data_IF_470810094002
#
_entry.id   IF_470810094002
#
_cell.length_a   1.000
_cell.length_b   1.000
_cell.length_c   1.000
_cell.angle_alpha   90.00
_cell.angle_beta   90.00
_cell.angle_gamma   90.00
#
_symmetry.space_group_name_H-M   'P 1'
#
loop_
_entity.id
_entity.type
_entity.pdbx_description
1 polymer ?
#
# COMPACT_ATOMS: atom_id res chain seq x y z
N UNK A 1 -58.06 -47.35 -1.79
CA UNK A 1 -59.28 -46.92 -2.00
C UNK A 1 -59.25 -45.37 -1.47
N UNK A 2 -59.66 -44.68 -2.44
CA UNK A 2 -60.53 -44.41 -2.95
C UNK A 2 -62.22 -44.13 -1.95
N UNK A 3 -62.81 -42.68 -2.07
CA UNK A 3 -62.78 -41.40 -2.19
C UNK A 3 -63.62 -40.96 -1.58
N UNK A 4 -63.51 -39.41 -1.47
CA UNK A 4 -64.56 -37.96 -2.32
C UNK A 4 -64.01 -36.79 -1.79
N UNK A 5 -63.63 -35.91 -2.44
CA UNK A 5 -64.26 -35.21 -3.61
C UNK A 5 -65.20 -34.57 -3.44
N UNK A 6 -64.81 -33.02 -3.63
CA UNK A 6 -65.21 -31.78 -4.31
C UNK A 6 -66.47 -30.77 -3.79
N UNK A 7 -66.02 -29.65 -3.83
CA UNK A 7 -66.10 -28.59 -5.14
C UNK A 7 -66.01 -27.13 -4.83
N UNK A 8 -65.06 -26.43 -5.64
CA UNK A 8 -64.95 -25.37 -6.60
C UNK A 8 -66.33 -24.19 -6.12
N UNK A 9 -65.91 -22.76 -6.56
CA UNK A 9 -65.29 -21.98 -7.42
C UNK A 9 -65.34 -20.76 -7.24
N UNK A 10 -64.26 -20.11 -7.33
CA UNK A 10 -63.41 -19.01 -8.25
C UNK A 10 -63.13 -17.64 -7.74
N UNK A 11 -62.50 -16.84 -7.99
CA UNK A 11 -61.31 -17.09 -9.31
C UNK A 11 -60.94 -15.62 -9.68
N UNK A 12 -59.75 -15.07 -9.30
CA UNK A 12 -59.05 -14.26 -10.12
C UNK A 12 -57.59 -14.30 -9.68
N UNK A 13 -56.60 -14.23 -10.63
CA UNK A 13 -55.08 -14.08 -10.77
C UNK A 13 -54.69 -12.93 -10.65
N UNK A 14 -53.22 -12.78 -9.77
CA UNK A 14 -52.46 -11.61 -9.51
C UNK A 14 -51.18 -12.72 -9.82
N UNK A 15 -49.91 -12.85 -10.96
CA UNK A 15 -49.31 -13.13 -11.26
C UNK A 15 -48.02 -13.25 -10.30
N UNK A 16 -47.60 -13.40 -8.65
CA UNK A 16 -46.73 -12.89 -8.21
C UNK A 16 -45.05 -13.09 -8.98
N UNK A 17 -44.60 -12.72 -9.47
CA UNK A 17 -43.35 -12.41 -10.32
C UNK A 17 -42.08 -13.00 -8.94
N UNK A 18 -41.62 -13.83 -8.81
CA UNK A 18 -40.49 -13.62 -7.43
C UNK A 18 -39.22 -12.91 -7.89
N UNK A 19 -38.58 -11.74 -6.89
CA UNK A 19 -37.92 -11.18 -7.27
C UNK A 19 -36.52 -11.94 -7.43
N UNK A 20 -36.10 -12.33 -8.32
CA UNK A 20 -34.60 -12.35 -8.37
C UNK A 20 -34.09 -10.97 -8.72
N UNK A 21 -33.15 -10.78 -7.69
CA UNK A 21 -31.87 -10.06 -7.90
C UNK A 21 -30.60 -10.59 -6.30
N UNK A 22 -29.37 -10.83 -6.88
CA UNK A 22 -28.52 -10.55 -7.52
C UNK A 22 -28.03 -9.45 -6.67
N UNK A 23 -27.39 -10.40 -5.95
CA UNK A 23 -26.17 -9.74 -4.70
C UNK A 23 -24.77 -9.88 -6.00
N UNK A 24 -24.54 -8.83 -6.52
CA UNK A 24 -23.26 -8.37 -7.02
C UNK A 24 -22.62 -7.75 -5.44
N UNK A 25 -21.22 -8.39 -5.36
CA UNK A 25 -20.35 -7.94 -4.18
C UNK A 25 -19.78 -6.86 -5.10
N UNK A 26 -20.15 -5.65 -5.04
CA UNK A 26 -19.96 -4.50 -5.00
C UNK A 26 -18.95 -4.05 -3.57
N UNK A 27 -17.68 -5.01 -3.40
CA UNK A 27 -16.99 -4.68 -2.15
C UNK A 27 -15.70 -5.01 -2.63
N UNK A 28 -14.97 -4.04 -3.28
CA UNK A 28 -13.39 -4.51 -3.38
C UNK A 28 -12.98 -4.20 -1.75
N UNK A 29 -12.05 -4.81 -1.32
CA UNK A 29 -11.50 -4.94 0.15
C UNK A 29 -10.55 -4.45 -0.38
N UNK A 30 -10.18 -2.82 0.72
CA UNK A 30 -8.87 -2.26 0.53
C UNK A 30 -8.10 -2.74 1.50
N UNK A 31 -6.52 -3.26 1.26
CA UNK A 31 -5.48 -3.22 2.12
C UNK A 31 -4.46 -2.14 1.38
N UNK A 32 -4.06 -1.38 2.42
CA UNK A 32 -2.56 -0.53 2.75
C UNK A 32 -1.62 -1.18 2.70
N UNK A 33 -0.47 -1.32 2.12
CA UNK A 33 0.55 -2.15 2.51
C UNK A 33 2.03 -1.13 2.78
N UNK A 34 1.80 0.15 3.43
CA UNK A 34 3.06 0.81 4.25
C UNK A 34 2.57 1.85 5.13
N UNK A 35 2.80 1.76 6.75
CA UNK A 35 2.36 2.11 8.06
C UNK A 35 2.33 3.26 7.79
N UNK A 36 3.27 4.11 7.06
CA UNK A 36 3.59 5.84 7.10
C UNK A 36 2.82 6.69 5.88
N UNK A 37 2.19 5.20 5.04
CA UNK A 37 1.38 5.80 3.87
C UNK A 37 -0.55 5.46 4.46
N UNK A 38 -0.71 4.76 5.56
CA UNK A 38 -1.68 4.72 6.18
C UNK A 38 -1.70 5.88 6.83
N UNK A 39 -1.23 6.14 7.62
CA UNK A 39 -0.96 7.42 8.53
C UNK A 39 -1.64 8.48 7.34
N UNK A 40 -1.52 8.75 6.60
CA UNK A 40 -1.79 9.47 5.11
C UNK A 40 -3.19 8.96 4.34
N UNK A 41 -3.12 7.90 4.67
CA UNK A 41 -4.55 7.06 3.73
C UNK A 41 -5.71 7.64 4.09
N UNK A 42 -5.80 8.56 5.31
CA UNK A 42 -7.25 9.12 5.71
C UNK A 42 -7.39 10.40 4.66
N UNK A 43 -6.07 10.65 3.88
CA UNK A 43 -6.49 11.87 2.88
C UNK A 43 -6.96 11.48 1.73
N UNK A 44 -7.29 9.97 1.50
CA UNK A 44 -7.74 9.73 -0.28
C UNK A 44 -8.81 9.86 0.99
N UNK A 45 -10.05 10.71 -0.11
CA UNK A 45 -11.63 11.57 0.50
C UNK A 45 -11.52 9.88 0.51
N UNK A 46 -12.51 9.62 2.38
CA UNK A 46 -13.58 9.04 2.92
C UNK A 46 -15.00 8.94 1.84
N UNK A 47 -15.00 7.70 2.41
CA UNK A 47 -16.75 7.67 1.52
C UNK A 47 -17.28 9.36 2.22
N UNK A 48 -17.46 9.78 1.76
CA UNK A 48 -18.36 11.21 2.03
C UNK A 48 -20.11 10.76 2.04
N UNK A 49 -20.49 10.70 3.36
CA UNK A 49 -21.77 10.48 3.63
C UNK A 49 -22.10 11.43 2.23
N UNK A 50 -23.64 10.57 2.06
CA UNK A 50 -24.87 10.87 1.50
C UNK A 50 -24.75 12.79 1.07
N UNK A 51 -23.73 13.03 -0.20
CA UNK A 51 -24.14 14.32 -0.60
C UNK A 51 -24.40 14.05 -1.31
N UNK A 52 -25.63 14.47 -1.21
CA UNK A 52 -27.01 14.36 -2.46
C UNK A 52 -27.17 15.53 -3.15
N UNK A 53 -26.07 15.35 -4.57
CA UNK A 53 -26.63 16.09 -5.50
C UNK A 53 -26.02 15.67 -6.90
N UNK A 54 -26.56 14.94 -7.47
CA UNK A 54 -26.48 15.23 -9.38
C UNK A 54 -25.19 14.56 -10.02
N UNK A 55 -24.32 14.60 -9.54
CA UNK A 55 -22.70 13.83 -10.15
C UNK A 55 -23.47 13.16 -10.84
N UNK A 56 -23.05 13.04 -12.37
CA UNK A 56 -23.27 12.43 -13.55
C UNK A 56 -21.83 11.41 -13.52
N UNK A 57 -22.48 9.94 -13.16
CA UNK A 57 -21.46 9.02 -12.92
C UNK A 57 -20.32 8.59 -14.37
N UNK A 58 -19.35 9.49 -14.06
CA UNK A 58 -18.35 9.69 -14.95
C UNK A 58 -17.82 8.48 -15.68
N UNK A 59 -18.07 7.03 -15.34
CA UNK A 59 -17.49 6.35 -16.17
C UNK A 59 -18.95 5.25 -16.46
N UNK A 60 -19.75 6.18 -16.54
CA UNK A 60 -21.37 5.34 -16.89
C UNK A 60 -21.43 4.81 -18.02
N UNK A 61 -20.70 5.04 -19.13
CA UNK A 61 -20.49 4.86 -20.39
C UNK A 61 -19.63 3.82 -20.82
N UNK A 62 -18.96 3.33 -19.54
CA UNK A 62 -18.67 2.01 -20.01
C UNK A 62 -19.22 0.51 -19.40
N UNK A 63 -18.69 -0.85 -20.06
CA UNK A 63 -19.94 -1.58 -20.14
C UNK A 63 -19.49 -2.32 -19.44
N UNK A 64 -19.39 -2.68 -17.78
CA UNK A 64 -18.71 -3.46 -17.27
C UNK A 64 -19.47 -4.50 -17.43
N UNK A 65 -20.75 -5.29 -17.64
CA UNK A 65 -20.59 -6.79 -18.01
C UNK A 65 -20.17 -7.06 -19.84
N UNK A 66 -19.31 -6.27 -20.08
CA UNK A 66 -19.45 -6.52 -21.67
C UNK A 66 -18.94 -8.08 -21.99
N UNK A 67 -18.73 -8.45 -23.36
CA UNK A 67 -18.37 -10.02 -23.31
C UNK A 67 -17.05 -9.71 -23.07
N UNK A 68 -16.24 -10.61 -21.81
CA UNK A 68 -14.65 -11.03 -22.08
C UNK A 68 -14.03 -11.67 -23.33
N UNK A 69 -12.66 -10.80 -23.81
CA UNK A 69 -12.27 -11.04 -25.04
C UNK A 69 -10.88 -12.43 -24.59
N UNK A 70 -11.69 -13.36 -24.57
CA UNK A 70 -11.11 -14.62 -24.25
C UNK A 70 -10.28 -15.48 -25.20
N UNK A 71 -9.17 -15.96 -25.10
CA UNK A 71 -8.74 -17.17 -26.01
C UNK A 71 -7.71 -15.92 -27.01
N UNK A 72 -7.20 -14.60 -26.36
CA UNK A 72 -6.13 -14.02 -26.95
C UNK A 72 -4.53 -14.52 -26.34
N UNK A 73 -3.40 -14.49 -27.52
CA UNK A 73 -2.11 -14.52 -26.79
C UNK A 73 -1.76 -13.36 -26.08
N UNK A 74 -0.80 -14.33 -25.28
CA UNK A 74 -0.67 -12.79 -24.78
C UNK A 74 0.37 -11.49 -25.12
N UNK A 75 0.93 -11.49 -26.69
CA UNK A 75 1.08 -10.66 -27.87
C UNK A 75 -0.30 -10.21 -27.73
N UNK A 76 -0.90 -10.38 -28.59
CA UNK A 76 -2.58 -9.80 -28.73
C UNK A 76 -3.05 -8.57 -27.57
N UNK A 77 -2.96 -9.55 -26.26
CA UNK A 77 -3.49 -9.19 -25.22
C UNK A 77 -2.20 -7.75 -24.56
N UNK A 78 -1.09 -8.09 -25.41
CA UNK A 78 -0.31 -6.67 -24.88
C UNK A 78 -0.57 -5.34 -26.13
N UNK A 79 -0.89 -6.15 -27.27
CA UNK A 79 -1.08 -5.12 -28.04
C UNK A 79 -2.54 -4.18 -28.29
N UNK A 80 -3.84 -5.09 -27.22
CA UNK A 80 -4.64 -4.42 -26.68
C UNK A 80 -4.36 -3.15 -25.65
N UNK A 81 -3.94 -3.94 -24.30
CA UNK A 81 -3.40 -3.37 -23.46
C UNK A 81 -2.67 -1.79 -24.01
N UNK A 82 -1.76 -2.02 -24.92
CA UNK A 82 -0.71 -0.48 -25.02
C UNK A 82 -2.15 0.39 -26.09
N UNK A 83 -2.83 -0.42 -26.84
CA UNK A 83 -3.44 0.64 -27.65
C UNK A 83 -4.42 1.33 -27.20
N UNK A 84 -5.00 0.69 -26.02
CA UNK A 84 -6.12 0.61 -25.05
C UNK A 84 -5.78 2.13 -23.86
N UNK A 85 -4.48 1.42 -23.52
CA UNK A 85 -3.46 2.41 -22.86
C UNK A 85 -3.13 3.52 -23.32
N UNK A 86 -2.87 4.39 -24.18
CA UNK A 86 -2.18 5.33 -25.48
C UNK A 86 -4.24 5.87 -25.57
N UNK A 87 -4.97 5.17 -25.77
CA UNK A 87 -6.33 6.13 -26.33
C UNK A 87 -6.96 6.57 -24.80
N UNK A 88 -6.68 5.94 -24.05
CA UNK A 88 -7.67 6.06 -22.55
C UNK A 88 -7.22 6.14 -21.22
N UNK A 89 -5.93 5.89 -21.33
CA UNK A 89 -5.28 6.49 -20.14
C UNK A 89 -5.49 5.88 -18.86
N UNK A 90 -6.27 4.62 -19.03
CA UNK A 90 -7.04 3.91 -17.53
C UNK A 90 -6.33 4.01 -16.46
N UNK A 91 -4.79 3.70 -16.51
CA UNK A 91 -3.88 3.89 -14.79
C UNK A 91 -4.00 5.05 -13.59
N UNK A 92 -5.00 6.12 -14.88
CA UNK A 92 -5.08 7.44 -14.39
C UNK A 92 -6.49 8.08 -14.46
N UNK A 93 -7.09 7.97 -15.24
CA UNK A 93 -8.51 7.80 -16.11
C UNK A 93 -9.34 7.01 -15.22
N UNK A 94 -9.23 5.91 -14.79
CA UNK A 94 -10.29 4.88 -14.76
C UNK A 94 -11.16 4.17 -15.71
N UNK A 95 -10.71 5.04 -17.22
CA UNK A 95 -11.71 4.65 -18.06
C UNK A 95 -11.10 3.44 -18.79
N UNK A 96 -11.27 1.96 -17.91
CA UNK A 96 -10.89 0.76 -18.34
C UNK A 96 -11.62 0.14 -19.85
N UNK A 97 -10.90 -1.08 -19.73
CA UNK A 97 -11.60 -1.92 -20.48
C UNK A 97 -12.10 -3.37 -20.33
N UNK A 98 -13.24 -3.26 -19.57
CA UNK A 98 -13.71 -4.59 -18.88
C UNK A 98 -13.32 -6.25 -19.53
N UNK A 99 -13.81 -6.32 -20.55
CA UNK A 99 -13.47 -7.36 -21.58
C UNK A 99 -12.04 -7.47 -21.73
N UNK A 100 -11.01 -7.00 -21.19
CA UNK A 100 -10.08 -7.57 -21.45
C UNK A 100 -9.25 -8.38 -19.94
N UNK A 101 -10.30 -8.11 -18.77
CA UNK A 101 -9.83 -8.45 -17.28
C UNK A 101 -10.77 -9.39 -17.02
N UNK A 102 -10.25 -10.26 -16.30
CA UNK A 102 -10.98 -11.65 -15.58
C UNK A 102 -11.46 -11.68 -14.29
N UNK A 103 -12.59 -12.15 -14.32
CA UNK A 103 -14.00 -11.57 -13.27
C UNK A 103 -13.15 -11.46 -12.13
N UNK A 104 -11.83 -12.34 -11.51
CA UNK A 104 -11.39 -12.99 -10.49
C UNK A 104 -9.81 -11.44 -10.28
N UNK A 105 -10.25 -10.25 -11.05
CA UNK A 105 -9.08 -9.63 -11.29
C UNK A 105 -8.25 -8.76 -9.75
N UNK A 106 -7.49 -8.97 -9.57
CA UNK A 106 -6.73 -8.09 -7.90
C UNK A 106 -5.10 -7.28 -8.60
N UNK A 107 -5.49 -6.07 -8.22
CA UNK A 107 -4.81 -4.99 -8.63
C UNK A 107 -3.28 -4.75 -7.01
N UNK A 108 -2.83 -4.85 -7.36
CA UNK A 108 -1.49 -4.62 -6.18
C UNK A 108 -0.33 -3.61 -6.32
N UNK A 109 0.10 -2.81 -5.54
CA UNK A 109 1.24 -1.86 -5.79
C UNK A 109 2.17 -1.63 -4.46
N UNK A 110 3.17 -1.06 -4.24
CA UNK A 110 3.80 -1.13 -3.22
C UNK A 110 3.55 -0.28 -1.78
N UNK A 111 1.96 0.31 -1.80
CA UNK A 111 1.43 0.79 -1.16
C UNK A 111 0.08 0.60 -0.72
N UNK A 112 -0.76 -0.27 -1.70
CA UNK A 112 -2.11 -1.26 -1.69
C UNK A 112 -2.53 -2.19 -2.40
N UNK A 113 -3.59 -2.98 -1.86
CA UNK A 113 -4.14 -4.01 -3.20
C UNK A 113 -5.28 -3.93 -2.86
N UNK A 114 -5.98 -4.21 -3.71
CA UNK A 114 -7.53 -4.16 -4.19
C UNK A 114 -8.25 -5.08 -5.12
N UNK A 115 -9.17 -5.96 -4.96
CA UNK A 115 -9.81 -6.89 -5.62
C UNK A 115 -11.13 -5.89 -6.56
N UNK A 116 -11.10 -7.08 -8.12
CA UNK A 116 -12.26 -6.79 -8.62
C UNK A 116 -11.63 -5.06 -9.64
N UNK A 117 -11.54 -5.40 -11.11
CA UNK A 117 -11.37 -4.43 -11.94
C UNK A 117 -12.38 -2.70 -12.07
N UNK A 118 -13.78 -2.94 -11.87
CA UNK A 118 -14.28 -2.21 -11.67
C UNK A 118 -13.65 -1.35 -10.73
N UNK A 119 -13.89 -1.53 -9.20
CA UNK A 119 -13.56 -1.03 -8.00
C UNK A 119 -11.90 -0.28 -8.20
N UNK A 120 -11.28 -1.02 -9.13
CA UNK A 120 -10.05 -0.57 -9.29
C UNK A 120 -10.47 0.74 -10.65
N UNK A 121 -10.81 0.81 -11.21
CA UNK A 121 -11.28 1.69 -12.33
C UNK A 121 -11.54 3.06 -11.66
N UNK A 122 -12.76 2.88 -10.52
CA UNK A 122 -12.63 4.30 -9.75
C UNK A 122 -12.21 4.32 -8.80
N UNK A 123 -11.21 3.77 -8.35
CA UNK A 123 -10.10 4.32 -7.39
C UNK A 123 -9.37 4.90 -8.41
N UNK A 124 -8.81 4.99 -9.09
CA UNK A 124 -7.51 5.03 -9.90
C UNK A 124 -8.24 6.78 -9.94
N UNK A 125 -9.53 6.70 -10.99
CA UNK A 125 -10.03 8.02 -11.37
C UNK A 125 -10.41 9.01 -10.38
N UNK A 126 -10.44 8.93 -8.65
CA UNK A 126 -10.69 9.51 -7.47
C UNK A 126 -9.29 9.74 -7.09
N UNK A 127 -8.49 9.07 -6.86
CA UNK A 127 -6.82 9.04 -6.71
C UNK A 127 -6.34 10.55 -7.67
N UNK A 128 -6.47 10.28 -8.87
CA UNK A 128 -5.86 11.54 -9.61
C UNK A 128 -6.62 12.35 -10.08
N UNK A 129 -6.11 13.43 -10.06
CA UNK A 129 -6.88 14.51 -10.45
C UNK A 129 -6.84 14.91 -11.80
N UNK A 130 -8.24 14.62 -12.63
CA UNK A 130 -8.31 14.45 -13.82
C UNK A 130 -8.05 15.08 -15.02
N UNK A 131 -8.10 16.90 -14.55
CA UNK A 131 -7.62 17.55 -15.37
C UNK A 131 -5.90 17.86 -15.69
N UNK A 132 -5.06 17.14 -14.76
CA UNK A 132 -3.48 17.74 -14.39
C UNK A 132 -2.82 16.43 -14.27
N UNK A 133 -3.36 15.42 -14.41
CA UNK A 133 -2.88 13.90 -14.20
C UNK A 133 -2.90 13.20 -15.27
N UNK A 134 -1.65 12.47 -15.80
CA UNK A 134 -1.11 11.82 -17.26
C UNK A 134 -0.49 10.70 -17.07
N UNK A 135 -1.03 9.80 -17.67
CA UNK A 135 -0.09 8.84 -18.32
C UNK A 135 0.56 8.69 -19.47
N UNK A 136 2.02 8.42 -19.39
CA UNK A 136 2.45 8.04 -20.83
C UNK A 136 3.40 7.03 -21.09
N UNK A 137 3.15 6.09 -21.91
CA UNK A 137 3.16 4.68 -22.30
C UNK A 137 4.70 4.90 -22.51
N UNK A 138 5.92 4.18 -22.27
CA UNK A 138 7.17 4.09 -22.59
C UNK A 138 7.49 3.18 -23.42
N UNK A 139 6.82 1.66 -22.99
CA UNK A 139 6.24 0.54 -23.70
C UNK A 139 5.34 -0.26 -23.16
N UNK A 140 4.59 -1.41 -24.09
CA UNK A 140 4.00 -2.44 -23.74
C UNK A 140 4.24 -3.54 -24.01
N UNK A 141 4.45 -4.71 -23.29
CA UNK A 141 5.24 -5.84 -24.49
C UNK A 141 4.98 -7.32 -23.69
N UNK A 142 4.65 -8.36 -24.09
CA UNK A 142 4.51 -9.55 -23.96
C UNK A 142 5.99 -10.27 -23.41
N UNK A 143 6.18 -10.33 -21.95
CA UNK A 143 7.52 -10.55 -21.50
C UNK A 143 7.48 -12.09 -21.04
N UNK A 144 6.45 -12.61 -20.87
CA UNK A 144 6.39 -14.15 -20.80
C UNK A 144 5.18 -14.61 -21.26
N UNK A 145 4.95 -15.73 -21.18
CA UNK A 145 3.70 -16.98 -21.94
C UNK A 145 2.28 -16.20 -20.51
N UNK A 146 2.45 -15.53 -19.72
CA UNK A 146 1.23 -15.28 -19.36
C UNK A 146 1.47 -13.65 -18.63
N UNK A 147 3.02 -13.24 -19.20
CA UNK A 147 3.17 -11.79 -18.54
C UNK A 147 3.12 -10.88 -19.17
N UNK A 148 2.88 -9.59 -19.02
CA UNK A 148 2.63 -8.35 -20.18
C UNK A 148 3.30 -7.41 -19.24
N UNK A 149 4.74 -6.77 -19.49
CA UNK A 149 5.24 -5.29 -19.47
C UNK A 149 4.91 -4.26 -19.38
N UNK A 150 4.43 -3.69 -19.01
CA UNK A 150 3.80 -1.97 -19.12
C UNK A 150 5.16 -1.20 -18.09
N UNK A 151 5.81 -0.32 -19.05
CA UNK A 151 6.59 0.97 -18.54
C UNK A 151 5.89 1.86 -18.93
N UNK A 152 5.34 2.90 -18.24
CA UNK A 152 5.18 4.10 -18.13
C UNK A 152 5.50 5.22 -16.99
N UNK A 153 5.48 6.36 -17.87
CA UNK A 153 5.82 7.84 -16.64
C UNK A 153 4.35 8.22 -16.29
N UNK A 154 4.15 8.49 -15.29
CA UNK A 154 3.15 9.40 -14.27
C UNK A 154 3.65 10.70 -13.76
N UNK A 155 2.62 11.69 -14.47
CA UNK A 155 2.87 12.76 -13.61
C UNK A 155 1.89 13.60 -13.30
N UNK A 156 1.55 14.74 -13.21
CA UNK A 156 0.16 15.82 -12.32
C UNK A 156 -0.09 15.80 -11.27
N UNK A 157 -1.28 15.81 -10.70
CA UNK A 157 -1.96 15.86 -9.53
C UNK A 157 -2.59 14.41 -9.04
N UNK A 158 -2.69 14.64 -7.54
CA UNK A 158 -3.24 13.54 -7.18
C UNK A 158 -4.18 14.10 -5.59
N UNK A 159 -5.23 14.32 -5.88
CA UNK A 159 -6.45 14.09 -4.65
C UNK A 159 -6.32 13.94 -3.92
N UNK A 160 -5.87 15.08 -2.92
CA UNK A 160 -5.47 14.61 -1.42
C UNK A 160 -6.42 15.27 -0.37
N UNK A 161 -7.68 14.85 0.14
CA UNK A 161 -8.44 15.27 0.76
C UNK A 161 -9.48 16.42 0.17
N UNK A 162 -9.59 17.47 0.55
CA UNK A 162 -10.25 18.89 0.01
C UNK A 162 -9.04 19.46 -1.15
N UNK A 163 -8.12 19.03 -1.47
CA UNK A 163 -6.39 19.62 -1.87
C UNK A 163 -6.41 18.31 -2.56
N UNK A 164 -5.59 19.35 -4.14
CA UNK A 164 -4.54 18.54 -4.85
C UNK A 164 -3.62 18.97 -4.67
N UNK A 165 -2.67 17.73 -4.65
CA UNK A 165 -1.50 18.49 -4.82
C UNK A 165 -0.24 17.55 -5.96
N UNK A 166 0.25 18.39 -6.35
CA UNK A 166 1.10 17.97 -7.58
C UNK A 166 2.00 16.91 -7.05
N UNK A 167 2.05 15.61 -7.66
CA UNK A 167 3.24 14.43 -7.71
C UNK A 167 4.44 15.12 -8.74
N UNK A 168 5.67 14.83 -8.51
CA UNK A 168 6.66 15.04 -9.38
C UNK A 168 6.52 14.06 -10.12
N UNK A 169 6.77 14.03 -11.83
CA UNK A 169 7.15 12.70 -12.30
C UNK A 169 7.78 11.60 -11.91
N UNK A 170 7.23 10.38 -12.02
CA UNK A 170 8.53 8.92 -12.09
C UNK A 170 7.77 8.12 -12.54
N UNK A 171 8.58 7.39 -13.17
CA UNK A 171 8.84 5.62 -14.07
C UNK A 171 7.80 4.55 -13.02
N UNK A 172 6.71 4.11 -13.80
CA UNK A 172 6.13 2.71 -13.09
C UNK A 172 6.31 1.66 -13.91
N UNK A 173 6.67 1.21 -13.88
CA UNK A 173 6.60 -0.44 -14.10
C UNK A 173 5.42 -1.76 -13.49
N UNK A 174 4.16 -1.46 -14.67
CA UNK A 174 3.15 -2.34 -14.21
C UNK A 174 3.60 -4.09 -15.00
N UNK A 175 4.01 -4.99 -14.31
CA UNK A 175 3.22 -6.40 -14.21
C UNK A 175 1.97 -6.64 -14.81
N UNK A 176 1.41 -7.23 -15.52
CA UNK A 176 0.12 -7.49 -16.21
C UNK A 176 0.13 -9.49 -16.08
N UNK A 177 -0.23 -10.23 -15.24
CA UNK A 177 -0.51 -11.62 -15.70
C UNK A 177 -1.98 -11.67 -16.30
N UNK A 178 -2.04 -12.84 -17.07
CA UNK A 178 -3.34 -13.19 -17.92
C UNK A 178 -3.39 -14.81 -17.13
N UNK A 179 -4.79 -15.09 -16.99
CA UNK A 179 -5.52 -16.75 -16.54
C UNK A 179 -5.22 -17.58 -17.88
N UNK A 180 -5.79 -18.69 -17.88
CA UNK A 180 -5.79 -19.26 -18.53
C UNK A 180 -6.89 -19.16 -19.68
N UNK A 181 -7.36 -18.15 -19.57
CA UNK A 181 -8.42 -17.86 -20.86
C UNK A 181 -8.10 -16.69 -21.43
N UNK A 182 -6.60 -16.04 -21.09
CA UNK A 182 -6.16 -15.46 -21.63
C UNK A 182 -6.70 -13.76 -21.29
N UNK A 183 -7.32 -13.60 -20.14
CA UNK A 183 -7.85 -12.31 -19.85
C UNK A 183 -6.60 -12.19 -18.58
N UNK A 184 -6.62 -10.51 -18.29
CA UNK A 184 -5.64 -9.85 -17.31
C UNK A 184 -6.16 -10.63 -16.01
N UNK A 185 -5.74 -11.22 -15.17
CA UNK A 185 -6.07 -11.72 -13.80
C UNK A 185 -5.23 -10.36 -12.51
N UNK A 186 -4.06 -10.49 -12.96
CA UNK A 186 -3.62 -9.39 -11.63
C UNK A 186 -2.66 -8.63 -12.14
N UNK A 187 -2.40 -7.45 -11.66
CA UNK A 187 -1.74 -5.98 -11.95
C UNK A 187 -0.92 -5.94 -10.86
N UNK A 188 0.06 -5.65 -10.82
CA UNK A 188 1.58 -5.35 -9.64
C UNK A 188 2.53 -4.37 -10.53
N UNK A 189 2.32 -3.26 -9.43
CA UNK A 189 3.11 -2.00 -9.84
C UNK A 189 4.28 -1.78 -9.03
N UNK A 190 5.35 -1.26 -9.71
CA UNK A 190 6.38 -1.07 -8.91
C UNK A 190 6.81 0.38 -9.60
N UNK A 191 7.45 1.09 -8.24
CA UNK A 191 7.41 2.74 -8.52
C UNK A 191 9.21 2.84 -8.92
N UNK A 192 9.69 3.73 -9.85
CA UNK A 192 11.05 3.78 -10.03
C UNK A 192 11.72 4.84 -8.67
N UNK A 193 10.94 5.18 -8.32
CA UNK A 193 10.93 5.99 -6.70
C UNK A 193 10.35 5.35 -5.46
N UNK A 194 10.78 5.58 -4.28
CA UNK A 194 10.04 5.43 -2.90
C UNK A 194 8.72 5.89 -2.80
N UNK A 195 7.43 5.25 -2.23
CA UNK A 195 6.42 6.10 -1.69
C UNK A 195 6.49 7.34 -0.80
N UNK A 196 7.60 7.25 -0.35
CA UNK A 196 7.78 8.45 0.59
C UNK A 196 8.14 9.33 0.20
N UNK A 197 9.27 8.90 -1.46
CA UNK A 197 9.39 10.36 -1.97
C UNK A 197 8.45 11.02 -2.64
N UNK A 198 7.50 10.42 -3.16
CA UNK A 198 6.00 10.57 -3.92
C UNK A 198 5.28 11.85 -3.16
N UNK A 199 5.17 11.34 -1.80
CA UNK A 199 4.77 12.34 -1.05
C UNK A 199 5.43 13.51 -0.78
N UNK A 200 6.82 13.37 0.19
CA UNK A 200 7.70 14.63 0.13
C UNK A 200 8.11 15.06 -0.92
N UNK A 201 7.75 15.04 -1.97
CA UNK A 201 7.97 15.91 -2.93
C UNK A 201 6.87 16.95 -3.46
N UNK A 202 5.03 16.05 -3.51
CA UNK A 202 4.17 16.55 -3.64
C UNK A 202 4.00 17.32 -2.08
N UNK A 203 3.89 17.25 -1.10
CA UNK A 203 3.75 17.75 0.26
C UNK A 203 4.48 18.90 0.40
N UNK A 204 5.94 19.01 -0.07
CA UNK A 204 6.98 19.63 0.90
C UNK A 204 8.08 20.19 -1.10
N UNK A 205 6.64 20.96 -1.91
CA UNK A 205 7.78 20.74 -2.62
C UNK A 205 9.36 21.75 -2.99
N UNK A 206 9.29 22.86 -2.01
CA UNK A 206 10.62 23.12 -1.53
C UNK A 206 12.33 22.23 -1.56
N UNK A 207 11.44 20.60 -0.66
CA UNK A 207 12.42 19.49 -0.77
C UNK A 207 12.70 18.82 -1.95
N UNK A 208 12.44 19.22 -3.42
CA UNK A 208 12.44 18.13 -3.96
C UNK A 208 13.76 17.90 -4.72
N UNK A 209 14.47 19.12 -4.92
CA UNK A 209 16.12 19.42 -4.92
C UNK A 209 17.11 18.39 -4.03
N UNK A 210 16.73 17.81 -2.86
CA UNK A 210 17.11 16.87 -1.88
C UNK A 210 16.60 15.15 -1.97
N UNK A 211 15.51 15.20 -2.71
CA UNK A 211 14.76 13.98 -3.09
C UNK A 211 15.59 13.08 -4.41
N UNK A 212 14.83 12.56 -4.76
CA UNK A 212 15.53 11.73 -6.14
C UNK A 212 14.57 12.45 -7.01
N UNK A 213 15.71 12.55 -8.40
CA UNK A 213 15.27 13.19 -9.86
C UNK A 213 13.50 13.15 -10.06
N UNK A 214 12.95 14.18 -11.18
CA UNK A 214 12.10 13.33 -11.38
C UNK A 214 12.45 13.12 -12.59
N UNK A 215 11.48 12.17 -13.33
CA UNK A 215 11.71 11.32 -14.13
C UNK A 215 11.91 11.88 -15.78
N UNK A 216 12.76 11.91 -16.47
CA UNK A 216 12.54 12.52 -17.59
C UNK A 216 11.24 12.49 -18.77
N UNK A 217 11.09 12.90 -19.45
CA UNK A 217 9.62 12.87 -20.78
C UNK A 217 10.16 11.81 -21.35
N UNK A 218 8.75 11.02 -21.81
CA UNK A 218 8.70 9.70 -22.36
C UNK A 218 9.60 9.59 -23.46
N UNK A 219 9.84 11.05 -24.53
CA UNK A 219 10.85 10.47 -25.66
C UNK A 219 12.24 10.60 -25.27
N UNK A 220 12.55 10.72 -24.13
CA UNK A 220 13.87 10.26 -23.21
C UNK A 220 13.90 8.87 -22.59
N UNK A 221 12.94 8.60 -22.22
CA UNK A 221 12.62 7.41 -21.70
C UNK A 221 12.40 6.17 -22.79
N UNK A 222 11.82 6.63 -24.24
CA UNK A 222 11.76 5.39 -24.88
C UNK A 222 13.06 5.30 -25.87
N UNK A 223 14.06 5.82 -25.45
CA UNK A 223 15.57 5.80 -26.08
C UNK A 223 15.79 4.95 -25.03
N UNK A 224 15.36 4.79 -23.65
CA UNK A 224 15.94 3.94 -22.41
C UNK A 224 15.79 2.35 -22.33
N UNK A 225 14.45 2.21 -23.10
CA UNK A 225 13.87 0.69 -22.64
C UNK A 225 13.70 0.07 -24.32
N UNK A 226 14.21 -1.33 -24.19
CA UNK A 226 13.54 -2.17 -24.99
C UNK A 226 11.77 -2.14 -25.81
N UNK A 227 11.51 -1.90 -26.73
CA UNK A 227 10.28 -1.74 -27.06
C UNK A 227 9.58 -3.01 -27.19
N UNK A 228 10.44 -4.40 -27.06
CA UNK A 228 9.75 -5.84 -26.95
C UNK A 228 9.93 -6.37 -25.96
N UNK A 229 10.95 -5.91 -24.92
CA UNK A 229 11.08 -6.88 -23.62
C UNK A 229 10.36 -5.93 -22.61
N UNK A 230 10.41 -4.25 -22.67
CA UNK A 230 10.05 -3.43 -22.00
C UNK A 230 11.44 -3.22 -20.97
N UNK A 231 12.67 -3.96 -21.16
CA UNK A 231 13.99 -3.91 -20.10
C UNK A 231 14.68 -2.49 -20.67
N UNK A 232 15.60 -2.41 -19.56
CA UNK A 232 16.46 -1.15 -19.74
C UNK A 232 17.88 -1.33 -20.60
N UNK A 233 17.86 -0.74 -21.75
CA UNK A 233 18.47 -0.92 -22.91
C UNK A 233 19.87 -0.31 -21.54
N UNK A 234 21.30 -0.91 -22.06
CA UNK A 234 22.41 -0.90 -21.31
C UNK A 234 22.62 1.04 -21.92
N UNK A 235 23.53 1.49 -21.01
CA UNK A 235 23.79 2.56 -21.12
C UNK A 235 24.81 2.62 -22.47
N UNK A 236 24.41 3.98 -23.38
CA UNK A 236 25.15 4.39 -24.64
C UNK A 236 26.55 5.17 -23.94
N UNK A 237 27.59 4.73 -24.39
CA UNK A 237 28.34 5.78 -24.01
C UNK A 237 28.37 7.74 -24.56
N UNK A 238 27.33 7.94 -25.17
CA UNK A 238 26.70 9.21 -25.49
C UNK A 238 25.90 9.94 -24.50
N UNK A 239 25.47 8.99 -23.54
CA UNK A 239 24.65 9.77 -22.45
C UNK A 239 25.52 10.53 -21.24
N UNK A 240 26.69 10.80 -21.73
CA UNK A 240 27.34 10.91 -20.45
C UNK A 240 27.42 12.99 -20.65
N UNK A 241 26.21 13.39 -20.66
CA UNK A 241 26.23 15.11 -20.21
C UNK A 241 26.52 15.58 -18.62
N UNK A 242 27.87 16.01 -19.21
CA UNK A 242 28.61 16.58 -17.40
C UNK A 242 27.77 17.11 -16.68
N UNK A 243 27.82 16.91 -15.18
CA UNK A 243 27.24 17.43 -14.88
C UNK A 243 28.06 18.59 -13.99
N UNK A 244 27.62 19.35 -13.86
CA UNK A 244 28.69 20.81 -13.61
C UNK A 244 29.27 20.47 -12.36
N UNK A 245 30.37 21.08 -12.15
CA UNK A 245 31.82 20.70 -11.52
C UNK A 245 31.22 20.72 -9.89
N UNK A 246 30.11 21.75 -9.40
CA UNK A 246 29.30 21.38 -8.23
C UNK A 246 29.00 20.11 -7.86
N UNK A 247 28.13 19.43 -8.34
CA UNK A 247 27.97 17.89 -8.60
C UNK A 247 28.40 16.66 -7.94
N UNK A 248 29.83 16.53 -8.93
CA UNK A 248 30.87 15.52 -8.92
C UNK A 248 31.30 15.67 -7.89
N UNK A 249 31.08 16.39 -6.75
CA UNK A 249 31.70 16.34 -5.12
C UNK A 249 30.62 15.58 -4.11
N UNK A 250 29.27 16.01 -4.60
CA UNK A 250 28.52 14.84 -3.45
C UNK A 250 28.01 13.62 -3.67
N UNK A 251 28.08 13.05 -5.25
CA UNK A 251 27.66 11.30 -5.45
C UNK A 251 29.07 10.88 -5.16
N UNK A 252 29.84 11.08 -5.29
CA UNK A 252 31.48 10.35 -5.38
C UNK A 252 31.14 10.36 -3.75
N UNK A 253 30.62 11.28 -2.97
CA UNK A 253 31.07 11.17 -1.56
C UNK A 253 30.07 10.51 -0.85
N UNK A 254 28.70 10.17 -1.04
CA UNK A 254 27.90 9.64 -1.26
C UNK A 254 27.73 8.21 -1.20
N UNK A 255 28.33 7.48 -2.37
CA UNK A 255 28.83 5.83 -2.69
C UNK A 255 29.74 5.99 -1.68
N UNK A 256 31.11 6.64 -1.65
CA UNK A 256 32.16 6.97 -0.53
C UNK A 256 31.79 6.37 0.61
N UNK A 257 30.75 7.21 1.05
CA UNK A 257 30.56 6.42 2.67
C UNK A 257 29.29 6.38 3.05
N UNK A 258 28.50 6.19 1.60
CA UNK A 258 27.66 4.66 2.02
C UNK A 258 28.59 3.56 1.72
N UNK A 259 29.67 2.92 1.15
CA UNK A 259 30.32 2.16 1.48
C UNK A 259 31.42 2.07 2.61
N UNK A 260 32.03 3.18 3.00
CA UNK A 260 32.35 3.42 3.91
C UNK A 260 31.73 3.33 5.40
N UNK A 261 30.40 3.47 5.46
CA UNK A 261 29.41 3.35 6.63
C UNK A 261 28.86 1.79 6.37
N UNK A 262 28.93 1.65 5.45
CA UNK A 262 28.61 -0.26 5.16
C UNK A 262 29.82 -0.85 5.69
N UNK A 263 30.99 -0.43 5.02
CA UNK A 263 32.33 -1.23 5.89
C UNK A 263 32.56 -0.71 7.75
N UNK A 264 32.39 0.31 8.17
CA UNK A 264 32.12 0.61 9.59
C UNK A 264 30.84 -0.45 10.48
N UNK A 265 29.31 -0.74 9.72
CA UNK A 265 28.30 -1.48 9.99
C UNK A 265 28.84 -2.78 10.29
N UNK A 266 29.50 -3.20 9.84
CA UNK A 266 29.84 -4.65 9.56
C UNK A 266 29.21 -5.14 8.99
N UNK A 267 29.20 -6.73 9.02
CA UNK A 267 27.78 -7.31 8.11
C UNK A 267 26.79 -7.33 9.39
N UNK A 268 25.62 -7.60 8.40
CA UNK A 268 24.50 -7.65 8.92
C UNK A 268 24.38 -8.75 10.43
N UNK A 269 23.76 -8.48 11.95
CA UNK A 269 23.93 -9.38 12.30
C UNK A 269 23.24 -10.54 11.85
N UNK A 270 23.68 -11.66 12.30
CA UNK A 270 23.18 -12.62 12.23
C UNK A 270 21.49 -13.01 12.16
N UNK A 271 20.76 -13.57 11.78
CA UNK A 271 19.12 -13.61 12.23
C UNK A 271 19.44 -14.16 13.90
N UNK A 272 18.39 -13.27 14.59
CA UNK A 272 18.54 -13.87 15.71
C UNK A 272 18.16 -15.08 15.41
N UNK A 273 18.68 -16.03 16.90
CA UNK A 273 18.30 -17.39 17.22
C UNK A 273 16.84 -17.35 17.51
N UNK A 274 16.10 -18.11 16.88
CA UNK A 274 14.40 -18.44 17.14
C UNK A 274 14.31 -18.71 18.14
N UNK A 275 13.91 -18.04 19.21
CA UNK A 275 13.45 -18.36 20.30
C UNK A 275 12.21 -19.44 19.67
N UNK A 276 12.20 -20.29 21.04
CA UNK A 276 11.03 -21.37 21.02
C UNK A 276 9.76 -20.57 21.20
N UNK A 277 8.85 -20.96 20.71
CA UNK A 277 7.33 -20.18 20.90
C UNK A 277 6.93 -20.11 22.98
N UNK A 278 6.27 -19.24 22.66
CA UNK A 278 5.61 -18.85 24.62
C UNK A 278 5.20 -20.40 24.90
N UNK A 279 5.20 -20.75 26.08
CA UNK A 279 4.50 -21.68 26.85
C UNK A 279 3.65 -21.63 27.16
N UNK A 280 2.78 -20.43 27.73
CA UNK A 280 1.80 -19.87 27.95
C UNK A 280 1.64 -18.11 27.97
N UNK A 281 0.47 -17.91 28.18
CA UNK A 281 -0.06 -16.62 27.82
C UNK A 281 0.74 -15.79 28.39
N UNK A 282 1.02 -15.84 29.95
CA UNK A 282 1.91 -15.09 31.15
C UNK A 282 3.36 -15.15 30.33
N UNK A 283 4.24 -16.12 29.73
CA UNK A 283 5.34 -15.90 29.16
C UNK A 283 5.37 -15.05 27.89
N UNK A 284 4.09 -15.03 27.53
CA UNK A 284 4.05 -14.11 25.98
C UNK A 284 3.56 -12.67 26.29
N UNK A 285 3.04 -12.17 27.20
CA UNK A 285 2.63 -11.20 27.78
C UNK A 285 4.33 -10.54 28.17
N UNK A 286 4.57 -11.32 29.15
CA UNK A 286 6.17 -10.46 29.61
C UNK A 286 7.29 -10.50 28.71
N UNK A 287 6.77 -11.33 27.79
CA UNK A 287 8.32 -11.14 26.65
C UNK A 287 7.47 -10.07 25.63
N UNK A 288 6.36 -9.78 25.25
CA UNK A 288 6.09 -8.57 24.71
C UNK A 288 6.35 -7.30 25.54
N UNK A 289 6.18 -7.47 26.51
CA UNK A 289 6.07 -6.42 27.39
C UNK A 289 7.66 -5.59 27.47
N UNK A 290 8.48 -6.77 26.98
CA UNK A 290 10.19 -6.57 27.22
C UNK A 290 10.33 -6.09 25.53
N UNK A 291 9.70 -6.80 24.69
CA UNK A 291 9.78 -6.11 23.29
C UNK A 291 9.13 -4.62 22.86
N UNK A 292 8.66 -3.70 24.05
CA UNK A 292 8.33 -2.34 23.72
C UNK A 292 9.35 -1.95 24.70
N UNK A 293 9.81 -2.18 25.91
CA UNK A 293 10.88 -1.67 26.74
C UNK A 293 12.11 -1.49 25.55
N UNK A 294 12.49 -2.79 24.94
CA UNK A 294 13.94 -2.86 24.42
C UNK A 294 14.83 -3.33 25.13
N UNK A 295 15.76 -3.33 24.68
CA UNK A 295 17.39 -4.38 25.30
C UNK A 295 18.24 -3.31 25.64
N UNK A 296 19.09 -3.95 26.48
CA UNK A 296 20.06 -3.36 27.60
C UNK A 296 21.12 -2.56 25.96
N UNK A 297 21.37 -3.14 24.76
CA UNK A 297 22.20 -2.40 23.80
C UNK A 297 21.35 -1.61 22.78
N UNK A 298 19.88 -1.91 23.10
CA UNK A 298 18.74 -0.99 22.57
C UNK A 298 17.59 -0.93 22.67
N UNK A 299 17.57 0.37 23.84
CA UNK A 299 16.70 0.51 24.53
C UNK A 299 14.92 1.24 24.27
N UNK A 300 15.16 0.93 22.96
CA UNK A 300 13.95 1.61 21.79
C UNK A 300 13.45 0.27 21.62
N UNK A 301 11.92 0.08 21.51
CA UNK A 301 10.87 -0.92 21.31
C UNK A 301 11.28 -1.60 19.84
N UNK A 302 10.87 -2.47 19.72
CA UNK A 302 10.97 -3.37 17.85
C UNK A 302 10.39 -2.60 17.16
N UNK A 303 9.41 -2.08 17.28
CA UNK A 303 9.10 -1.24 16.08
C UNK A 303 9.78 0.05 15.70
N UNK A 304 10.88 0.53 16.01
CA UNK A 304 11.77 1.34 15.88
C UNK A 304 13.44 0.45 15.82
N UNK A 305 13.47 -0.62 16.09
CA UNK A 305 14.60 -1.15 15.90
C UNK A 305 14.53 -2.52 14.86
N UNK A 306 13.48 -2.93 15.10
CA UNK A 306 13.07 -4.02 14.03
C UNK A 306 13.33 -4.99 14.45
N UNK A 307 13.96 -5.34 15.76
CA UNK A 307 14.04 -6.38 16.48
C UNK A 307 12.78 -6.98 17.88
N UNK A 308 12.37 -7.83 16.88
CA UNK A 308 10.67 -7.88 17.09
C UNK A 308 11.23 -9.77 17.64
N UNK A 309 10.45 -10.00 19.14
CA UNK A 309 10.32 -11.06 19.12
C UNK A 309 9.10 -12.16 18.17
N UNK A 310 9.83 -12.82 17.04
CA UNK A 310 9.09 -13.25 15.95
C UNK A 310 8.47 -14.22 16.85
N UNK A 311 8.89 -15.05 17.37
CA UNK A 311 8.11 -16.46 18.17
C UNK A 311 7.22 -16.32 18.82
N UNK A 312 6.48 -15.03 19.49
CA UNK A 312 5.07 -14.51 19.87
C UNK A 312 3.92 -14.67 18.74
N UNK A 313 4.66 -14.49 17.58
CA UNK A 313 3.23 -14.65 16.45
C UNK A 313 3.36 -15.78 15.71
N UNK A 314 2.05 -16.00 15.58
CA UNK A 314 1.12 -16.58 14.68
C UNK A 314 2.13 -16.75 12.92
N UNK A 315 2.65 -17.73 12.28
CA UNK A 315 2.77 -17.44 10.97
C UNK A 315 1.68 -16.24 10.13
N UNK A 316 0.20 -17.00 10.53
CA UNK A 316 -0.69 -15.95 9.81
C UNK A 316 -1.96 -14.97 10.34
N UNK A 317 -0.75 -14.61 11.14
CA UNK A 317 -1.28 -13.26 12.05
C UNK A 317 -1.62 -12.46 11.44
N UNK A 318 -2.72 -11.58 11.96
CA UNK A 318 -3.55 -10.34 11.53
C UNK A 318 -2.53 -9.31 11.62
N UNK A 319 -2.00 -8.16 11.07
CA UNK A 319 -1.67 -6.60 11.06
C UNK A 319 -2.55 -6.06 10.77
N UNK A 320 -3.23 -5.06 11.52
CA UNK A 320 -4.21 -4.28 11.21
C UNK A 320 -3.94 -2.67 11.87
N UNK A 321 -4.13 -1.81 11.05
CA UNK A 321 -4.11 -0.46 11.38
C UNK A 321 -5.41 -0.05 11.42
N UNK A 322 -5.88 1.34 11.99
CA UNK A 322 -6.72 1.96 11.23
C UNK A 322 -7.66 2.20 9.91
N UNK A 323 -6.49 1.93 9.22
CA UNK A 323 -6.61 2.19 7.75
C UNK A 323 -6.50 0.66 6.95
N UNK A 324 -6.03 -0.19 7.28
CA UNK A 324 -5.38 -1.49 6.49
C UNK A 324 -5.29 -2.77 8.03
N UNK A 325 -5.50 -3.90 7.31
CA UNK A 325 -5.58 -5.16 7.66
C UNK A 325 -4.57 -6.16 6.86
N UNK A 326 -3.72 -7.05 7.01
CA UNK A 326 -3.33 -7.59 6.06
C UNK A 326 -2.94 -9.16 7.00
N UNK A 327 -2.26 -10.52 6.57
CA UNK A 327 -2.14 -11.29 7.45
C UNK A 327 -0.60 -12.12 6.83
N UNK A 328 0.02 -12.05 7.73
CA UNK A 328 1.28 -13.19 7.12
C UNK A 328 2.72 -12.51 8.33
N UNK A 329 3.11 -12.95 9.26
CA UNK A 329 3.76 -12.36 10.44
C UNK A 329 5.31 -12.14 9.42
N UNK A 330 5.93 -13.13 8.15
CA UNK A 330 7.61 -12.23 7.75
C UNK A 330 7.32 -11.62 7.00
N UNK A 331 5.99 -11.63 6.23
CA UNK A 331 5.74 -9.99 5.49
C UNK A 331 5.78 -8.63 6.92
N UNK A 332 5.26 -8.69 7.73
CA UNK A 332 5.40 -8.13 8.45
C UNK A 332 6.92 -7.42 9.13
N UNK A 333 7.57 -8.41 9.45
CA UNK A 333 9.14 -8.33 9.41
C UNK A 333 10.24 -7.82 8.67
N UNK A 334 9.59 -8.05 7.09
CA UNK A 334 10.27 -7.62 6.20
C UNK A 334 10.14 -6.07 6.03
N UNK A 335 8.89 -5.20 6.59
CA UNK A 335 8.13 -4.21 6.69
C UNK A 335 8.68 -3.75 7.61
N UNK A 336 9.12 -3.63 8.86
CA UNK A 336 9.82 -3.14 9.98
C UNK A 336 11.30 -3.15 9.92
N UNK A 337 11.81 -3.84 8.78
CA UNK A 337 13.30 -4.02 8.80
C UNK A 337 13.46 -2.60 7.66
N UNK A 338 12.82 -2.46 6.96
CA UNK A 338 12.59 -1.54 5.88
C UNK A 338 12.56 0.42 6.86
N UNK A 339 11.37 0.00 7.23
CA UNK A 339 11.37 1.28 8.15
C UNK A 339 12.75 1.72 9.31
N UNK A 340 13.20 0.96 9.93
CA UNK A 340 14.18 1.13 10.70
C UNK A 340 15.40 2.28 9.94
N UNK A 341 15.41 1.51 8.54
CA UNK A 341 16.86 2.24 8.00
C UNK A 341 17.03 3.93 7.92
N UNK A 342 17.08 4.35 8.84
CA UNK A 342 17.53 5.80 8.92
C UNK A 342 16.57 7.01 8.81
N UNK A 343 15.98 6.88 8.47
CA UNK A 343 14.57 7.85 8.37
C UNK A 343 14.45 8.62 9.47
N UNK A 344 14.10 7.88 10.81
CA UNK A 344 13.99 8.81 12.30
C UNK A 344 15.53 8.56 13.12
N UNK A 345 15.74 10.23 13.24
CA UNK A 345 17.35 10.32 13.55
C UNK A 345 17.22 10.61 15.03
N UNK A 346 16.12 10.66 15.80
CA UNK A 346 15.89 10.49 16.71
C UNK A 346 14.53 10.17 17.26
N UNK A 347 14.28 9.52 18.57
CA UNK A 347 13.36 9.05 18.64
C UNK A 347 13.09 8.98 20.72
N UNK A 348 11.76 8.82 20.98
CA UNK A 348 11.49 9.02 22.48
C UNK A 348 10.25 8.17 22.62
N UNK A 349 9.90 7.19 23.45
CA UNK A 349 8.95 6.51 23.62
C UNK A 349 8.55 6.39 25.02
N UNK A 350 7.32 6.67 25.36
CA UNK A 350 6.78 6.84 27.11
C UNK A 350 5.52 5.46 27.29
N UNK A 351 5.56 4.44 27.60
CA UNK A 351 4.40 3.80 27.91
C UNK A 351 3.44 4.81 29.02
N UNK A 352 1.75 4.87 28.42
CA UNK A 352 0.95 5.42 28.66
C UNK A 352 0.17 4.51 29.80
N UNK A 353 0.02 3.49 29.08
CA UNK A 353 -1.14 2.71 30.16
C UNK A 353 -0.71 0.71 29.23
N UNK A 354 -0.66 0.03 30.02
CA UNK A 354 -0.52 -1.49 29.71
C UNK A 354 -1.65 -2.22 30.37
N UNK A 355 -2.91 -2.84 29.43
CA UNK A 355 -4.18 -3.60 30.27
C UNK A 355 -3.92 -5.02 29.36
N UNK A 356 -4.37 -6.11 30.57
CA UNK A 356 -4.81 -7.33 30.46
C UNK A 356 -5.67 -7.97 30.62
N UNK A 357 -6.35 -8.04 29.38
CA UNK A 357 -7.70 -8.94 29.21
C UNK A 357 -7.57 -10.06 29.42
N UNK A 358 -7.74 -11.12 30.08
CA UNK A 358 -7.76 -12.81 30.36
C UNK A 358 -8.45 -13.11 28.83
N UNK A 359 -9.57 -12.46 28.79
CA UNK A 359 -10.80 -13.00 27.58
C UNK A 359 -11.59 -13.90 29.27
N UNK A 360 -12.40 -14.82 28.11
CA UNK A 360 -13.74 -15.31 28.82
C UNK A 360 -13.59 -16.31 27.99
N UNK A 361 -13.38 -17.79 27.95
CA UNK A 361 -13.21 -19.13 27.54
C UNK A 361 -15.06 -19.26 27.03
N UNK A 362 -15.72 -19.60 28.11
CA UNK A 362 -16.71 -19.91 28.22
C UNK A 362 -17.91 -18.70 26.95
N UNK A 363 -17.27 -17.11 26.75
CA UNK A 363 -18.43 -16.78 25.96
C UNK A 363 -17.26 -16.34 24.68
N UNK A 364 -16.77 -17.44 24.44
CA UNK A 364 -15.57 -17.31 23.38
C UNK A 364 -14.84 -15.88 22.77
N UNK A 365 -14.67 -15.00 24.30
CA UNK A 365 -13.38 -13.94 24.05
C UNK A 365 -12.32 -14.13 24.12
N UNK A 366 -11.26 -14.15 23.59
CA UNK A 366 -9.90 -14.64 23.30
C UNK A 366 -9.45 -13.69 24.44
N UNK A 367 -7.79 -14.02 24.91
CA UNK A 367 -6.93 -12.82 26.11
C UNK A 367 -6.35 -12.25 25.05
N UNK A 368 -6.40 -10.85 25.41
CA UNK A 368 -5.45 -9.62 24.70
C UNK A 368 -4.97 -9.01 25.62
N UNK A 369 -4.06 -8.43 25.25
CA UNK A 369 -2.58 -7.32 25.60
C UNK A 369 -3.07 -6.52 24.77
N UNK A 370 -3.22 -5.01 25.71
CA UNK A 370 -2.94 -3.58 25.16
C UNK A 370 -2.23 -2.55 25.61
N UNK A 371 -0.93 -2.35 24.77
CA UNK A 371 -0.77 -1.01 25.37
C UNK A 371 -0.58 -0.17 24.85
N UNK A 372 -0.95 1.36 25.61
CA UNK A 372 -0.70 2.61 25.06
C UNK A 372 0.57 2.99 25.07
N UNK A 373 1.60 3.60 23.92
CA UNK A 373 2.47 4.56 24.28
C UNK A 373 2.41 6.20 23.71
N UNK A 374 2.69 6.84 24.66
CA UNK A 374 3.19 7.99 23.74
C UNK A 374 4.82 8.08 22.70
N UNK A 375 4.27 8.16 21.68
CA UNK A 375 5.60 8.13 20.36
C UNK A 375 5.59 9.83 20.09
N UNK A 376 7.14 9.43 19.87
CA UNK A 376 8.08 10.95 19.55
C UNK A 376 8.56 10.67 18.69
N UNK A 377 9.28 11.37 17.51
CA UNK A 377 10.34 10.78 16.56
C UNK A 377 10.56 12.53 16.09
N UNK A 378 12.12 12.59 15.60
CA UNK A 378 12.76 13.56 14.77
C UNK A 378 12.89 12.67 14.01
N UNK A 379 12.61 13.23 12.51
CA UNK A 379 12.71 12.83 11.40
C UNK A 379 13.85 13.68 10.74
N UNK A 380 14.20 12.48 9.78
CA UNK A 380 15.70 12.86 9.34
C UNK A 380 15.75 14.50 7.95
N UNK A 381 14.49 14.75 7.81
CA UNK A 381 14.01 16.18 7.24
C UNK A 381 14.83 17.39 7.16
N UNK A 382 15.08 17.82 6.30
CA UNK A 382 15.82 19.33 6.59
C UNK A 382 15.48 20.35 7.59
N UNK A 383 13.93 20.59 7.86
CA UNK A 383 13.64 21.39 9.26
C UNK A 383 13.58 20.31 10.58
N UNK A 384 13.71 18.61 10.41
CA UNK A 384 13.77 18.32 11.26
C UNK A 384 12.39 17.83 12.27
N UNK A 385 11.17 17.66 11.36
CA UNK A 385 10.46 18.04 12.60
C UNK A 385 9.81 16.54 13.40
N UNK A 386 9.32 17.37 14.60
CA UNK A 386 8.39 16.20 15.38
C UNK A 386 7.04 16.00 15.67
N UNK A 387 6.96 14.57 15.10
CA UNK A 387 5.94 13.76 15.40
C UNK A 387 5.86 13.26 16.80
N UNK A 388 4.65 13.65 17.17
CA UNK A 388 4.24 13.31 18.33
C UNK A 388 2.90 13.03 18.80
N UNK A 389 2.15 11.65 19.04
CA UNK A 389 1.48 10.46 18.96
C UNK A 389 1.28 9.62 20.12
N UNK A 390 -0.33 9.71 20.76
CA UNK A 390 -0.25 8.20 21.54
C UNK A 390 -0.86 7.18 20.66
N UNK A 391 0.16 6.31 20.78
CA UNK A 391 0.20 5.02 19.47
C UNK A 391 -0.69 3.66 20.59
N UNK A 392 -1.51 3.23 20.21
CA UNK A 392 -1.88 1.90 21.11
C UNK A 392 -1.91 0.91 20.20
N UNK A 393 -1.68 -0.26 20.36
CA UNK A 393 -1.52 -1.56 20.07
C UNK A 393 -2.48 -2.32 20.92
N UNK A 394 -3.43 -3.45 20.22
CA UNK A 394 -4.02 -4.16 21.01
C UNK A 394 -3.60 -5.75 20.86
N UNK A 395 -2.90 -6.59 21.46
CA UNK A 395 -2.85 -8.44 20.76
C UNK A 395 -3.22 -9.29 21.53
N UNK A 396 -4.14 -9.49 20.26
CA UNK A 396 -5.15 -10.42 20.50
C UNK A 396 -4.28 -12.19 20.70
N UNK A 397 -4.26 -12.82 21.60
CA UNK A 397 -3.84 -14.29 21.53
C UNK A 397 -4.54 -15.11 21.02
N UNK A 398 -4.53 -16.48 20.79
CA UNK A 398 -4.61 -17.69 20.90
C UNK A 398 -4.67 -18.37 21.94
N UNK A 399 -6.02 -18.94 22.82
CA UNK A 399 -5.64 -19.57 24.18
C UNK A 399 -5.25 -20.78 23.95
N UNK A 400 -5.27 -21.57 23.15
CA UNK A 400 -4.70 -22.93 22.55
C UNK A 400 -3.11 -22.76 22.43
N UNK A 401 -2.68 -22.22 21.96
CA UNK A 401 -0.99 -22.22 21.72
C UNK A 401 -0.43 -20.68 22.18
N UNK A 402 -0.96 -19.45 22.57
CA UNK A 402 -0.24 -18.12 23.62
C UNK A 402 -0.02 -17.61 22.43
N UNK A 403 0.02 -18.07 21.31
CA UNK A 403 0.50 -17.06 20.48
C UNK A 403 -0.23 -15.56 19.79
N UNK A 404 0.19 -14.72 19.23
CA UNK A 404 -0.39 -13.49 19.04
C UNK A 404 -0.38 -13.99 17.62
N UNK A 405 -1.97 -13.75 17.18
CA UNK A 405 -2.85 -13.96 16.07
C UNK A 405 -3.60 -12.56 15.86
N UNK A 406 -3.80 -11.70 16.42
CA UNK A 406 -3.62 -10.23 15.96
C UNK A 406 -3.22 -9.48 16.47
N UNK A 407 -2.48 -8.47 15.63
CA UNK A 407 -2.02 -6.92 16.03
C UNK A 407 -2.61 -5.97 15.49
N UNK A 408 -3.45 -5.22 15.93
CA UNK A 408 -4.25 -4.43 15.89
C UNK A 408 -3.82 -3.23 16.63
N UNK A 409 -3.13 -2.05 15.65
CA UNK A 409 -3.08 -0.55 16.14
C UNK A 409 -3.80 0.47 16.37
N UNK A 410 -4.26 1.35 16.93
CA UNK A 410 -4.87 2.62 17.15
C UNK A 410 -4.20 3.82 17.32
N UNK A 411 -4.58 5.07 16.80
CA UNK A 411 -3.76 6.04 16.51
C UNK A 411 -4.58 7.49 17.37
N UNK A 412 -3.74 8.03 18.11
CA UNK A 412 -5.34 8.56 18.92
C UNK A 412 -4.69 10.31 18.41
N UNK A 413 -4.61 10.49 16.96
CA UNK A 413 -4.05 11.74 16.22
C UNK A 413 -5.01 12.21 15.09
N UNK A 414 -5.43 13.28 14.83
CA UNK A 414 -5.93 13.55 13.87
C UNK A 414 -5.47 13.71 12.24
N UNK A 415 -5.64 13.40 11.30
CA UNK A 415 -5.06 13.29 10.13
C UNK A 415 -4.31 14.61 9.85
N UNK A 416 -5.15 15.85 9.96
CA UNK A 416 -5.05 17.23 10.31
C UNK A 416 -3.49 17.52 11.26
N UNK A 417 -3.38 16.95 12.06
CA UNK A 417 -2.38 17.24 13.23
C UNK A 417 -1.38 16.34 12.98
N UNK A 418 -1.63 15.15 12.21
CA UNK A 418 -0.56 14.79 11.92
C UNK A 418 0.48 15.02 10.50
N UNK A 419 -0.51 15.75 9.64
CA UNK A 419 0.53 16.83 8.42
C UNK A 419 1.54 18.01 9.11
N UNK A 420 0.37 18.70 10.37
CA UNK A 420 0.52 19.67 10.63
C UNK A 420 2.25 19.46 11.27
N UNK A 421 2.57 18.57 11.95
CA UNK A 421 3.45 17.84 13.01
C UNK A 421 4.99 17.91 11.96
N UNK A 422 4.58 17.34 10.49
CA UNK A 422 5.30 16.63 9.19
C UNK A 422 5.93 17.97 8.83
N UNK A 423 4.92 18.73 8.23
CA UNK A 423 5.43 20.33 7.59
C UNK A 423 5.54 21.31 8.91
N UNK A 424 5.92 21.21 10.19
CA UNK A 424 6.35 22.01 11.02
C UNK A 424 8.16 21.90 11.24
N UNK A 425 8.36 22.87 11.80
CA UNK A 425 10.08 22.94 11.86
C UNK A 425 10.02 22.56 13.40
N UNK A 426 11.03 21.27 13.65
CA UNK A 426 11.35 20.70 14.86
C UNK A 426 12.21 21.75 15.63
N UNK A 427 12.99 22.86 14.76
CA UNK A 427 13.57 23.55 15.46
C UNK A 427 13.05 24.45 17.32
N UNK A 428 13.80 23.86 18.09
CA UNK A 428 12.94 24.13 19.64
C UNK A 428 12.32 23.14 19.75
N UNK A 429 11.76 21.85 19.78
CA UNK A 429 11.00 21.11 19.78
C UNK A 429 12.21 19.62 20.33
N UNK A 430 11.84 19.53 21.59
CA UNK A 430 12.61 18.10 22.32
C UNK A 430 12.25 16.92 22.03
N UNK A 431 12.62 16.10 21.60
CA UNK A 431 12.09 14.78 21.50
C UNK A 431 12.11 13.67 23.12
N UNK A 432 13.13 14.44 23.85
CA UNK A 432 13.47 13.38 25.09
C UNK A 432 13.11 14.45 26.17
#
# INVERSE_FOLDING_TARGET
MISHLALLIGGASALQLRPRCGHVRCAGDYEAKNPLISLLGTLLPSKGGEAQQTAVDALADIDWESPKARGLSTEQMAGRIDTGLRERGWFVTGRGMPELFSDSFRFSDPDVQLDGYEPYCRQVRRLFNQETSAMEVVCAAATGPRAITVVWRLSGGVNLGAFGVAIKPYVVTTTLETDADGLVSAQEDHFSIPGYDILLSALLPPLRPLLQPEAPPVSVLASRYDPLTCEPLAPTASDEEEPGVATKGVWFATEAFGKLAAAVKGPPPPPPPTEPPPKDLDEAIERLAADYEGSEGDPRPYFLTGAMDVALYDEQCEFADPFVAFRGRDRFVANLENLAGGFITESSTRTLSSEIERGDAAAGVPPSYKTKLLVKLRLGLPWSPVLAWPWGVEHVFDPATGLVVRHLESWDVSPQEGIRQLVSPGAGRKVK
#
